data_IF_310772193188
#
_entry.id   IF_310772193188
#
_cell.length_a   1.000
_cell.length_b   1.000
_cell.length_c   1.000
_cell.angle_alpha   90.00
_cell.angle_beta   90.00
_cell.angle_gamma   90.00
#
_symmetry.space_group_name_H-M   'P 1'
#
loop_
_entity.id
_entity.type
_entity.pdbx_description
1 polymer ?
#
# COMPACT_ATOMS: atom_id res chain seq x y z
N UNK A 1 33.14 4.90 7.02
CA UNK A 1 32.02 4.67 6.31
C UNK A 1 31.85 3.35 5.50
N UNK A 2 32.98 2.76 5.37
CA UNK A 2 32.49 1.26 4.77
C UNK A 2 32.56 0.12 5.69
N UNK A 3 33.12 0.30 6.86
CA UNK A 3 32.53 -0.29 8.19
C UNK A 3 31.36 -0.55 8.86
N UNK A 4 30.86 0.36 8.25
CA UNK A 4 29.20 0.37 8.99
C UNK A 4 28.10 0.50 7.76
N UNK A 5 28.52 0.69 6.64
CA UNK A 5 27.60 0.22 5.44
C UNK A 5 27.79 -1.48 4.96
N UNK A 6 28.50 -2.19 5.78
CA UNK A 6 28.76 -3.55 5.29
C UNK A 6 27.63 -4.64 6.23
N UNK A 7 27.55 -4.35 7.67
CA UNK A 7 26.91 -4.83 8.12
C UNK A 7 25.34 -4.42 8.03
N UNK A 8 24.66 -3.06 7.17
CA UNK A 8 23.51 -2.97 7.57
C UNK A 8 23.11 -3.21 5.93
N UNK A 9 24.02 -3.10 4.98
CA UNK A 9 23.98 -4.59 4.03
C UNK A 9 23.46 -5.82 4.29
N UNK A 10 24.15 -6.56 5.13
CA UNK A 10 24.41 -7.48 5.07
C UNK A 10 22.68 -7.84 5.95
N UNK A 11 22.60 -6.88 7.24
CA UNK A 11 21.50 -7.00 7.86
C UNK A 11 19.83 -6.79 6.88
N UNK A 12 20.30 -5.93 5.53
CA UNK A 12 18.98 -5.50 4.87
C UNK A 12 19.09 -6.90 3.95
N UNK A 13 19.61 -7.63 3.54
CA UNK A 13 19.62 -8.89 2.57
C UNK A 13 19.78 -9.88 3.19
N UNK A 14 19.83 -10.09 4.25
CA UNK A 14 19.40 -11.44 5.27
C UNK A 14 17.85 -11.06 5.94
N UNK A 15 17.11 -9.84 6.43
CA UNK A 15 15.83 -9.63 6.11
C UNK A 15 14.85 -10.08 5.10
N UNK A 16 15.67 -9.62 3.90
CA UNK A 16 14.73 -9.79 2.96
C UNK A 16 14.71 -11.49 2.47
N UNK A 17 15.71 -12.31 3.01
CA UNK A 17 15.86 -13.36 2.87
C UNK A 17 14.91 -14.33 3.70
N UNK A 18 15.01 -13.97 4.69
CA UNK A 18 13.57 -14.41 5.79
C UNK A 18 12.81 -13.97 5.54
N UNK A 19 12.47 -12.91 4.67
CA UNK A 19 10.73 -12.36 4.45
C UNK A 19 10.18 -13.52 3.49
N UNK A 20 11.16 -13.98 2.08
CA UNK A 20 11.13 -15.09 1.13
C UNK A 20 10.92 -16.17 2.07
N UNK A 21 11.79 -16.53 2.72
CA UNK A 21 11.54 -17.91 3.42
C UNK A 21 10.01 -18.18 4.35
N UNK A 22 9.72 -16.96 4.99
CA UNK A 22 8.53 -17.22 6.14
C UNK A 22 7.66 -17.36 4.74
N UNK A 23 7.67 -16.60 3.89
CA UNK A 23 6.17 -16.45 2.91
C UNK A 23 6.47 -18.12 2.05
N UNK A 24 7.42 -18.50 1.94
CA UNK A 24 6.84 -19.77 1.09
C UNK A 24 6.86 -20.81 1.80
N UNK A 25 7.00 -20.97 3.55
CA UNK A 25 6.95 -21.75 4.46
C UNK A 25 4.93 -21.07 4.78
N UNK A 26 4.59 -19.61 5.04
CA UNK A 26 3.50 -19.86 4.64
C UNK A 26 2.12 -20.65 3.94
N UNK A 27 2.64 -20.05 2.58
CA UNK A 27 2.02 -21.19 1.22
C UNK A 27 2.32 -22.37 1.15
N UNK A 28 3.07 -22.59 1.82
CA UNK A 28 3.26 -24.48 1.37
C UNK A 28 2.41 -25.17 2.64
N UNK A 29 2.17 -24.46 3.63
CA UNK A 29 1.58 -24.71 4.97
C UNK A 29 -0.02 -24.84 4.66
N UNK A 30 -0.32 -23.51 4.20
CA UNK A 30 -1.64 -23.19 3.50
C UNK A 30 -2.22 -24.05 2.77
N UNK A 31 -1.40 -24.31 1.85
CA UNK A 31 -1.86 -25.20 0.26
C UNK A 31 -2.21 -26.70 0.93
N UNK A 32 -1.24 -27.14 2.02
CA UNK A 32 -1.25 -28.28 2.31
C UNK A 32 -2.33 -28.91 3.30
N UNK A 33 -3.13 -27.64 3.98
CA UNK A 33 -4.73 -27.33 4.58
C UNK A 33 -5.59 -27.36 4.01
N UNK A 34 -5.44 -26.81 3.05
CA UNK A 34 -6.42 -26.56 1.28
C UNK A 34 -6.57 -28.01 0.95
N UNK A 35 -5.66 -28.57 0.73
CA UNK A 35 -5.55 -29.97 -0.16
C UNK A 35 -5.91 -30.87 0.75
N UNK A 36 -6.21 -30.89 1.89
CA UNK A 36 -6.26 -31.59 2.96
C UNK A 36 -7.24 -31.27 3.13
N UNK A 37 -8.24 -30.72 3.24
CA UNK A 37 -9.65 -30.26 3.36
C UNK A 37 -10.29 -30.60 2.47
N UNK A 38 -9.78 -30.31 1.10
CA UNK A 38 -10.73 -30.47 -0.20
C UNK A 38 -10.38 -32.13 -0.38
N UNK A 39 -9.45 -32.88 0.29
CA UNK A 39 -9.61 -34.70 -0.01
C UNK A 39 -9.78 -35.08 1.34
N UNK A 40 -9.94 -34.42 1.79
CA UNK A 40 -10.83 -35.20 3.23
C UNK A 40 -11.66 -35.07 3.38
N UNK A 41 -12.49 -33.52 3.14
CA UNK A 41 -13.70 -33.53 3.91
C UNK A 41 -14.62 -34.20 3.19
N UNK A 42 -15.55 -35.29 4.45
CA UNK A 42 -16.58 -36.12 3.89
C UNK A 42 -17.77 -35.57 3.42
N UNK A 43 -18.25 -33.94 3.11
CA UNK A 43 -19.16 -33.65 3.52
C UNK A 43 -19.58 -33.45 1.79
N UNK A 44 -18.71 -33.73 0.51
CA UNK A 44 -19.29 -33.45 -0.69
C UNK A 44 -19.55 -34.60 -1.41
N UNK A 45 -19.53 -35.88 -1.17
CA UNK A 45 -19.88 -36.83 -2.06
C UNK A 45 -20.95 -36.62 -3.15
N UNK A 46 -21.63 -35.72 -2.96
CA UNK A 46 -22.84 -35.64 -3.92
C UNK A 46 -22.55 -34.81 -4.78
N UNK A 47 -21.52 -33.92 -4.85
CA UNK A 47 -21.47 -32.97 -5.81
C UNK A 47 -19.99 -33.55 -7.09
N UNK A 48 -20.07 -33.79 -7.66
CA UNK A 48 -18.46 -34.64 -8.46
C UNK A 48 -17.71 -33.37 -8.60
N UNK A 49 -16.63 -33.94 -8.01
CA UNK A 49 -15.56 -33.50 -7.76
C UNK A 49 -14.65 -33.03 -9.21
N UNK A 50 -15.41 -33.50 -10.54
CA UNK A 50 -15.49 -32.74 -11.31
C UNK A 50 -15.28 -31.25 -11.70
N UNK A 51 -15.86 -30.70 -11.15
CA UNK A 51 -16.62 -29.27 -11.03
C UNK A 51 -15.90 -28.31 -10.61
N UNK A 52 -14.58 -28.73 -9.48
CA UNK A 52 -13.71 -27.89 -9.66
C UNK A 52 -13.40 -27.55 -10.67
N UNK A 53 -13.44 -26.79 -11.81
CA UNK A 53 -12.72 -26.26 -12.81
C UNK A 53 -11.42 -26.04 -12.60
N UNK A 54 -10.38 -26.46 -13.92
CA UNK A 54 -8.90 -25.77 -13.46
C UNK A 54 -8.38 -24.96 -13.50
N UNK A 55 -9.89 -24.20 -13.59
CA UNK A 55 -9.65 -22.64 -13.52
C UNK A 55 -9.99 -21.93 -12.08
N UNK A 56 -11.12 -22.97 -11.55
CA UNK A 56 -10.94 -21.96 -9.53
C UNK A 56 -10.31 -22.59 -9.18
N UNK A 57 -9.08 -23.54 -9.16
CA UNK A 57 -8.31 -24.10 -8.33
C UNK A 57 -7.08 -23.17 -8.87
N UNK A 58 -7.16 -22.43 -10.01
CA UNK A 58 -5.85 -21.63 -10.80
C UNK A 58 -5.99 -20.36 -9.86
N UNK A 59 -7.11 -19.94 -9.80
CA UNK A 59 -8.15 -18.93 -8.92
C UNK A 59 -7.89 -18.96 -7.37
N UNK A 60 -8.21 -19.98 -7.14
CA UNK A 60 -7.84 -20.11 -5.24
C UNK A 60 -6.18 -20.38 -5.05
N UNK A 61 -5.44 -20.76 -5.93
CA UNK A 61 -3.78 -21.01 -5.31
C UNK A 61 -3.00 -19.34 -5.59
N UNK A 62 -3.75 -18.60 -7.06
CA UNK A 62 -3.54 -17.37 -7.33
C UNK A 62 -3.49 -16.19 -5.82
N UNK A 63 -4.95 -16.70 -5.16
CA UNK A 63 -5.47 -15.85 -4.28
C UNK A 63 -4.87 -16.03 -2.88
N UNK A 64 -4.44 -17.47 -2.70
CA UNK A 64 -3.11 -18.16 -1.54
C UNK A 64 -1.58 -17.42 -1.88
N UNK A 65 -1.61 -17.75 -2.92
CA UNK A 65 -0.07 -16.58 -3.39
C UNK A 65 -0.42 -14.95 -2.95
N UNK A 66 -1.27 -14.27 -3.51
CA UNK A 66 -1.30 -13.00 -2.44
C UNK A 66 -1.46 -12.72 -1.46
N UNK A 67 -2.19 -13.37 -0.46
CA UNK A 67 -2.11 -13.43 0.47
C UNK A 67 -0.68 -13.38 1.56
N UNK A 68 -0.31 -14.87 1.13
CA UNK A 68 0.80 -14.71 1.42
C UNK A 68 1.98 -13.79 1.58
N UNK A 69 2.14 -13.51 0.17
CA UNK A 69 3.34 -12.60 -0.34
C UNK A 69 2.70 -11.38 0.65
N UNK A 70 0.97 -10.98 0.67
CA UNK A 70 0.80 -9.24 1.41
C UNK A 70 1.54 -9.81 2.87
N UNK A 71 1.07 -10.73 3.42
CA UNK A 71 1.07 -11.04 4.81
C UNK A 71 2.42 -10.74 5.51
N UNK A 72 3.49 -11.40 4.12
CA UNK A 72 5.10 -11.11 4.46
C UNK A 72 5.29 -9.77 4.44
N UNK A 73 4.88 -8.89 3.47
CA UNK A 73 4.81 -7.61 3.01
C UNK A 73 4.80 -7.05 4.48
N UNK A 74 3.06 -7.16 5.02
CA UNK A 74 2.90 -6.53 5.90
C UNK A 74 3.42 -6.36 7.25
N UNK A 75 4.11 -7.50 7.31
CA UNK A 75 4.69 -8.31 8.57
C UNK A 75 5.98 -8.27 8.93
N UNK A 76 6.51 -8.19 7.96
CA UNK A 76 8.03 -7.94 8.24
C UNK A 76 8.66 -6.67 7.44
N UNK A 77 8.42 -6.47 6.78
CA UNK A 77 8.68 -5.00 5.72
C UNK A 77 8.18 -4.07 6.69
N UNK A 78 6.99 -3.88 6.87
CA UNK A 78 6.29 -2.50 7.65
C UNK A 78 6.65 -2.09 9.16
N UNK A 79 6.72 -3.36 9.42
CA UNK A 79 6.91 -3.76 11.48
C UNK A 79 8.31 -3.39 11.67
N UNK A 80 9.39 -4.02 10.52
CA UNK A 80 10.84 -3.19 10.62
C UNK A 80 10.78 -1.61 10.40
N UNK A 81 10.03 -1.05 9.67
CA UNK A 81 10.28 0.38 9.53
C UNK A 81 9.44 1.05 10.70
N UNK A 82 8.62 0.58 11.14
CA UNK A 82 7.58 1.32 12.70
C UNK A 82 8.55 0.99 13.81
N UNK A 83 9.47 -0.28 14.26
CA UNK A 83 10.36 -0.04 14.97
C UNK A 83 11.04 0.99 14.72
N UNK A 84 12.02 0.69 13.33
CA UNK A 84 12.79 1.88 13.04
C UNK A 84 12.25 3.36 13.92
N UNK A 85 11.10 3.62 13.30
CA UNK A 85 10.94 4.93 13.56
C UNK A 85 10.58 5.37 14.82
N UNK A 86 9.97 4.16 16.03
CA UNK A 86 10.56 4.07 16.99
C UNK A 86 11.43 4.31 17.85
N UNK A 87 12.53 3.73 17.70
CA UNK A 87 14.47 3.36 18.04
C UNK A 87 14.72 4.89 17.86
N UNK A 88 14.32 5.62 16.33
CA UNK A 88 14.75 6.69 15.96
C UNK A 88 14.39 7.70 16.99
N UNK A 89 12.94 8.07 17.34
CA UNK A 89 11.76 9.21 17.82
C UNK A 89 12.85 9.01 19.14
N UNK A 90 13.25 7.85 19.73
CA UNK A 90 13.98 7.76 21.53
C UNK A 90 14.95 8.21 21.16
N UNK A 91 15.98 7.95 20.22
CA UNK A 91 17.81 8.51 20.15
C UNK A 91 17.33 10.10 19.96
N UNK A 92 16.61 10.69 19.29
CA UNK A 92 16.32 11.96 18.77
C UNK A 92 15.93 12.69 20.21
N UNK A 93 15.06 11.97 20.72
CA UNK A 93 14.44 12.91 22.43
C UNK A 93 15.28 12.74 23.29
N UNK A 94 16.47 11.65 23.40
CA UNK A 94 17.94 11.66 23.80
C UNK A 94 18.83 12.81 23.64
N UNK A 95 18.80 13.34 22.88
CA UNK A 95 19.84 14.57 22.44
C UNK A 95 19.32 15.89 21.73
N UNK A 96 17.88 15.89 21.87
CA UNK A 96 17.82 17.18 21.37
C UNK A 96 16.38 17.72 22.08
N UNK A 97 16.40 16.86 23.28
CA UNK A 97 14.91 17.16 23.69
C UNK A 97 13.78 16.49 23.60
N UNK A 98 12.69 16.52 24.49
CA UNK A 98 11.05 16.36 23.31
C UNK A 98 10.19 17.03 22.44
N UNK A 99 10.57 18.61 22.45
CA UNK A 99 9.44 19.25 21.78
C UNK A 99 9.89 19.45 20.35
N UNK A 100 11.40 18.88 19.71
CA UNK A 100 11.10 18.45 18.78
C UNK A 100 10.44 17.03 17.84
N UNK A 101 10.81 16.33 19.09
CA UNK A 101 10.08 14.69 18.84
C UNK A 101 8.86 15.04 18.79
N UNK A 102 8.04 15.76 19.18
CA UNK A 102 6.70 16.25 19.49
C UNK A 102 6.17 16.76 18.20
N UNK A 103 6.49 17.64 17.86
CA UNK A 103 6.95 18.22 16.34
C UNK A 103 6.52 17.55 15.16
N UNK A 104 7.66 16.69 15.20
CA UNK A 104 7.77 15.93 14.38
C UNK A 104 6.57 14.39 14.18
N UNK A 105 6.52 14.12 15.27
CA UNK A 105 5.12 13.21 15.47
C UNK A 105 3.85 13.72 14.75
N UNK A 106 3.61 14.65 15.39
CA UNK A 106 2.35 15.49 14.94
C UNK A 106 2.27 15.94 13.67
N UNK A 107 3.67 16.16 13.04
CA UNK A 107 3.36 16.23 10.69
C UNK A 107 3.26 14.70 10.37
N UNK A 108 4.06 13.63 11.21
CA UNK A 108 3.83 12.15 10.70
C UNK A 108 2.17 11.89 10.72
N UNK A 109 1.66 12.15 11.90
CA UNK A 109 0.37 11.95 12.31
C UNK A 109 -0.71 12.50 11.38
N UNK A 110 -0.71 13.68 11.38
CA UNK A 110 -1.17 14.76 10.40
C UNK A 110 -1.31 14.34 9.02
N UNK A 111 0.16 13.97 8.47
CA UNK A 111 0.12 13.76 7.14
C UNK A 111 -0.10 12.54 7.19
N UNK A 112 -0.18 11.14 7.78
CA UNK A 112 -0.49 10.10 7.77
C UNK A 112 -2.10 9.85 7.73
N UNK A 113 -3.10 10.43 8.57
CA UNK A 113 -4.29 10.92 8.32
C UNK A 113 -4.95 11.22 7.11
N UNK A 114 -4.32 12.11 6.69
CA UNK A 114 -4.42 12.93 5.21
C UNK A 114 -4.19 12.11 4.11
N UNK A 115 -2.97 11.04 4.21
CA UNK A 115 -2.96 10.12 3.03
C UNK A 115 -3.57 8.92 3.40
N UNK A 116 -4.29 8.78 4.35
CA UNK A 116 -5.54 7.11 4.85
C UNK A 116 -6.29 7.59 4.16
N UNK A 117 -7.23 8.75 4.09
CA UNK A 117 -8.60 9.37 3.57
C UNK A 117 -8.50 9.91 2.31
N UNK A 118 -7.24 10.15 1.69
CA UNK A 118 -7.50 10.01 0.19
C UNK A 118 -6.81 8.56 -0.28
N UNK A 119 -6.32 8.11 0.43
CA UNK A 119 -6.58 6.16 -0.01
C UNK A 119 -7.15 5.80 -0.10
N UNK A 120 -8.09 5.97 1.29
CA UNK A 120 -9.58 5.22 1.01
C UNK A 120 -10.70 6.13 -0.20
N UNK A 121 -10.65 6.88 -0.65
CA UNK A 121 -11.39 8.12 -1.76
C UNK A 121 -11.39 7.02 -2.45
N UNK A 122 -9.61 7.18 -2.99
CA UNK A 122 -9.05 6.39 -4.12
C UNK A 122 -9.90 4.92 -4.10
N UNK A 123 -9.77 4.19 -3.18
CA UNK A 123 -10.05 2.99 -3.51
C UNK A 123 -12.22 2.53 -4.02
N UNK A 124 -12.81 3.79 -3.26
CA UNK A 124 -14.08 3.58 -3.21
C UNK A 124 -14.31 4.08 -5.05
N UNK A 125 -13.81 4.93 -5.55
CA UNK A 125 -13.08 5.30 -7.46
C UNK A 125 -13.13 3.96 -7.77
N UNK A 126 -11.80 2.97 -7.63
CA UNK A 126 -11.62 1.83 -8.16
C UNK A 126 -13.20 0.48 -8.13
N UNK A 127 -13.49 0.74 -6.74
CA UNK A 127 -14.94 -0.24 -6.96
C UNK A 127 -15.91 0.04 -7.51
N UNK A 128 -16.12 1.33 -7.62
CA UNK A 128 -17.22 2.09 -9.12
C UNK A 128 -16.37 1.24 -9.94
N UNK A 129 -15.19 1.78 -10.66
CA UNK A 129 -14.80 1.72 -11.88
C UNK A 129 -15.12 0.24 -12.60
N UNK A 130 -14.76 -0.63 -10.94
CA UNK A 130 -14.34 -2.19 -11.16
C UNK A 130 -16.08 -2.98 -11.53
N UNK A 131 -17.15 -2.14 -10.85
CA UNK A 131 -18.58 -2.19 -10.78
C UNK A 131 -19.13 -1.70 -12.40
N UNK A 132 -18.62 -0.70 -12.68
CA UNK A 132 -18.79 -0.39 -14.28
C UNK A 132 -18.19 -1.05 -15.39
N UNK A 133 -17.13 -2.15 -15.26
CA UNK A 133 -16.68 -2.38 -16.02
C UNK A 133 -17.38 -3.85 -15.49
N UNK A 134 -17.66 -4.48 -14.78
CA UNK A 134 -18.79 -5.31 -14.78
C UNK A 134 -19.44 -5.53 -15.28
N UNK A 135 -20.75 -4.39 -15.13
CA UNK A 135 -21.44 -4.07 -15.88
C UNK A 135 -21.62 -4.07 -17.44
N UNK A 136 -20.57 -3.46 -17.69
CA UNK A 136 -20.05 -3.73 -19.29
C UNK A 136 -19.99 -4.76 -19.34
N UNK A 137 -19.06 -5.45 -19.24
CA UNK A 137 -18.47 -7.24 -19.49
C UNK A 137 -20.09 -8.04 -19.83
N UNK A 138 -21.39 -7.53 -18.47
CA UNK A 138 -22.49 -8.52 -18.75
C UNK A 138 -23.23 -8.06 -19.46
N UNK A 139 -23.14 -6.71 -20.19
CA UNK A 139 -24.12 -6.26 -21.59
C UNK A 139 -23.16 -7.12 -22.46
N UNK A 140 -22.16 -6.99 -22.58
CA UNK A 140 -20.81 -7.87 -23.60
C UNK A 140 -21.55 -9.33 -23.75
N UNK A 141 -21.54 -10.01 -22.83
CA UNK A 141 -21.96 -11.52 -22.45
C UNK A 141 -23.06 -11.56 -22.83
N UNK A 142 -24.57 -10.80 -22.85
CA UNK A 142 -25.58 -10.71 -23.31
C UNK A 142 -25.64 -10.81 -24.74
N UNK A 143 -25.03 -9.75 -24.37
CA UNK A 143 -25.24 -9.52 -26.50
C UNK A 143 -24.23 -10.50 -27.55
N UNK A 144 -23.50 -10.81 -26.77
CA UNK A 144 -22.45 -12.11 -27.57
C UNK A 144 -24.13 -13.51 -27.77
N UNK A 145 -24.06 -13.98 -26.49
CA UNK A 145 -25.21 -15.04 -25.95
C UNK A 145 -26.36 -14.99 -27.08
N UNK A 146 -26.94 -14.25 -27.26
CA UNK A 146 -28.23 -12.87 -28.01
C UNK A 146 -27.78 -12.59 -28.96
N UNK A 147 -26.61 -13.10 -29.90
CA UNK A 147 -26.49 -12.62 -30.95
C UNK A 147 -27.07 -12.84 -32.60
N UNK A 148 -27.73 -14.42 -32.33
CA UNK A 148 -28.32 -14.25 -33.64
C UNK A 148 -30.09 -13.94 -33.57
N UNK A 149 -30.39 -13.87 -32.14
CA UNK A 149 -31.76 -12.93 -32.33
C UNK A 149 -31.76 -11.63 -32.31
N UNK A 150 -30.33 -10.79 -31.93
CA UNK A 150 -29.83 -9.58 -32.59
C UNK A 150 -30.06 -9.43 -33.57
N UNK A 151 -28.98 -10.15 -34.63
CA UNK A 151 -29.04 -10.28 -35.96
C UNK A 151 -30.33 -10.55 -36.34
N UNK A 152 -31.16 -11.45 -36.05
CA UNK A 152 -32.47 -11.17 -36.53
C UNK A 152 -33.58 -10.10 -36.82
N UNK A 153 -33.46 -9.69 -35.98
CA UNK A 153 -34.25 -8.04 -35.51
C UNK A 153 -33.78 -7.03 -36.00
N UNK A 154 -33.22 -7.22 -37.79
CA UNK A 154 -32.40 -5.95 -38.41
C UNK A 154 -32.80 -4.63 -38.13
N UNK A 155 -33.83 -4.48 -36.88
CA UNK A 155 -33.60 -2.95 -36.53
C UNK A 155 -33.30 -2.70 -35.10
N UNK A 156 -32.96 -3.43 -34.12
CA UNK A 156 -32.92 -3.59 -33.16
C UNK A 156 -31.59 -3.49 -32.69
N UNK A 157 -30.54 -4.25 -33.02
CA UNK A 157 -29.59 -4.12 -32.88
C UNK A 157 -28.50 -2.62 -32.84
N UNK A 158 -29.02 -1.61 -33.69
CA UNK A 158 -28.75 -0.49 -33.02
C UNK A 158 -29.20 -0.01 -32.02
N UNK A 159 -30.16 -0.37 -31.40
CA UNK A 159 -30.26 0.46 -29.88
C UNK A 159 -29.07 -0.01 -28.71
N UNK A 160 -29.66 -1.55 -28.98
CA UNK A 160 -28.20 -2.07 -27.55
C UNK A 160 -26.76 -1.96 -27.81
N UNK A 161 -26.67 -1.68 -29.13
CA UNK A 161 -25.32 -1.26 -29.37
C UNK A 161 -25.05 -0.06 -28.76
N UNK A 162 -25.94 0.61 -29.31
CA UNK A 162 -25.82 2.10 -28.53
C UNK A 162 -25.41 2.53 -27.05
N UNK A 163 -26.50 1.71 -26.37
CA UNK A 163 -26.29 1.06 -24.99
C UNK A 163 -25.52 0.74 -24.20
N UNK A 164 -24.49 -0.17 -24.83
CA UNK A 164 -23.17 -0.70 -24.66
C UNK A 164 -22.65 0.70 -24.88
N UNK A 165 -22.38 1.38 -26.09
CA UNK A 165 -21.79 2.18 -26.09
C UNK A 165 -21.82 3.71 -25.22
N UNK A 166 -23.17 3.81 -24.66
CA UNK A 166 -23.30 4.59 -23.53
C UNK A 166 -22.28 4.52 -22.15
N UNK A 167 -22.67 3.15 -21.87
CA UNK A 167 -22.00 2.47 -20.81
C UNK A 167 -20.35 2.65 -20.67
N UNK A 168 -19.73 2.33 -22.65
CA UNK A 168 -18.36 2.42 -22.15
C UNK A 168 -17.55 3.78 -22.14
N UNK A 169 -18.50 4.69 -22.78
CA UNK A 169 -18.08 6.02 -22.40
C UNK A 169 -18.21 6.75 -21.18
N UNK A 170 -19.35 6.23 -20.20
CA UNK A 170 -19.50 6.00 -18.92
C UNK A 170 -18.09 5.69 -18.35
N UNK A 171 -17.79 4.77 -18.42
CA UNK A 171 -16.75 3.78 -17.81
C UNK A 171 -14.90 4.46 -18.03
N UNK A 172 -15.01 4.95 -19.59
CA UNK A 172 -14.28 5.54 -19.70
C UNK A 172 -14.04 7.24 -19.15
N UNK A 173 -15.03 7.63 -18.63
CA UNK A 173 -15.30 9.02 -17.85
C UNK A 173 -14.67 9.23 -16.51
N UNK A 174 -15.37 7.76 -16.20
CA UNK A 174 -14.57 7.06 -14.77
C UNK A 174 -13.24 6.75 -14.57
N UNK A 175 -12.63 6.08 -15.78
CA UNK A 175 -11.22 5.72 -15.82
C UNK A 175 -10.54 7.20 -15.56
N UNK A 176 -10.90 8.14 -16.58
CA UNK A 176 -10.10 9.07 -16.65
C UNK A 176 -10.28 10.02 -15.27
N UNK A 177 -11.02 10.46 -14.86
CA UNK A 177 -11.15 10.94 -13.50
C UNK A 177 -10.69 10.33 -12.63
N UNK A 178 -10.66 9.23 -12.27
CA UNK A 178 -9.65 8.18 -11.70
C UNK A 178 -8.00 8.69 -12.19
N UNK A 179 -7.76 8.44 -13.17
CA UNK A 179 -6.22 8.96 -13.26
C UNK A 179 -5.60 10.39 -13.04
N UNK A 180 -6.72 11.49 -13.22
CA UNK A 180 -6.66 12.62 -12.86
C UNK A 180 -6.36 12.64 -10.95
N UNK A 181 -7.29 11.72 -10.65
CA UNK A 181 -6.70 11.43 -9.08
C UNK A 181 -5.85 11.57 -8.50
N UNK A 182 -5.38 10.18 -8.91
CA UNK A 182 -4.09 9.05 -9.25
C UNK A 182 -2.76 10.53 -9.26
N UNK A 183 -3.24 11.21 -10.25
CA UNK A 183 -2.10 12.08 -10.30
C UNK A 183 -1.99 13.43 -9.59
N UNK A 184 -3.20 13.86 -9.16
CA UNK A 184 -3.06 14.74 -8.21
C UNK A 184 -2.83 14.35 -6.14
N UNK A 185 -3.12 13.03 -5.92
CA UNK A 185 -2.30 12.03 -5.31
C UNK A 185 -1.01 11.93 -5.03
N UNK A 186 -0.43 11.96 -6.41
CA UNK A 186 1.13 11.93 -6.41
C UNK A 186 1.58 12.81 -6.34
N UNK A 187 0.73 13.73 -6.64
CA UNK A 187 1.65 15.51 -6.45
C UNK A 187 1.62 15.91 -5.04
N UNK A 188 0.42 15.70 -4.38
CA UNK A 188 0.41 16.33 -2.79
C UNK A 188 1.21 14.97 -2.13
N UNK A 189 1.53 13.59 -2.05
CA UNK A 189 2.37 12.88 -1.49
C UNK A 189 4.05 13.38 -1.61
N UNK A 190 4.10 14.36 -3.06
CA UNK A 190 5.55 14.44 -3.37
C UNK A 190 5.84 15.84 -2.44
N UNK A 191 4.73 16.59 -2.58
CA UNK A 191 4.68 18.16 -1.68
C UNK A 191 5.27 17.46 -0.60
N UNK A 192 4.11 16.74 0.18
CA UNK A 192 4.25 16.61 1.39
C UNK A 192 5.36 16.25 2.14
N UNK A 193 5.99 14.98 1.28
CA UNK A 193 7.05 14.40 1.72
C UNK A 193 8.31 15.18 1.36
N UNK A 194 8.29 15.64 0.06
CA UNK A 194 10.14 16.15 -0.19
C UNK A 194 10.19 17.90 0.11
N UNK A 195 9.33 17.87 0.47
CA UNK A 195 9.49 19.53 0.10
C UNK A 195 8.83 19.89 2.01
N UNK A 196 7.87 19.97 2.39
CA UNK A 196 7.01 20.00 3.82
C UNK A 196 7.82 19.53 4.51
N UNK A 197 8.18 17.75 4.49
CA UNK A 197 9.54 17.35 5.18
C UNK A 197 10.60 17.89 5.31
N UNK A 198 11.33 17.77 4.08
CA UNK A 198 12.17 18.77 4.65
C UNK A 198 12.79 20.44 4.79
N UNK A 199 11.68 21.02 4.86
CA UNK A 199 11.53 22.52 5.13
C UNK A 199 11.77 22.44 6.92
N UNK A 200 10.87 21.10 7.57
CA UNK A 200 10.43 21.22 8.99
C UNK A 200 11.22 20.86 9.53
N UNK A 201 12.75 19.64 8.63
CA UNK A 201 13.38 18.83 9.15
C UNK A 201 14.63 19.85 9.65
N UNK A 202 15.00 20.72 8.63
CA UNK A 202 16.00 21.98 8.42
C UNK A 202 15.62 22.91 9.69
N UNK A 203 13.97 23.46 9.08
CA UNK A 203 13.73 24.11 10.59
C UNK A 203 13.65 23.88 12.16
N UNK A 204 13.65 22.66 12.20
CA UNK A 204 14.06 21.53 13.86
C UNK A 204 15.76 21.41 13.94
N UNK A 205 16.18 21.25 12.93
CA UNK A 205 18.17 21.43 12.92
C UNK A 205 18.49 22.46 13.44
N UNK A 206 18.05 23.97 12.64
CA UNK A 206 18.74 25.10 12.45
C UNK A 206 18.43 25.53 14.23
N UNK A 207 16.76 25.31 14.93
CA UNK A 207 16.89 26.34 15.97
C UNK A 207 17.63 25.65 17.16
N UNK A 208 17.87 24.47 17.54
CA UNK A 208 19.56 24.75 18.54
C UNK A 208 20.64 25.20 18.38
N UNK A 209 21.23 25.76 17.38
CA UNK A 209 21.93 26.56 16.89
C UNK A 209 22.04 28.33 17.24
N UNK A 210 20.37 28.37 17.13
CA UNK A 210 20.48 29.84 16.92
C UNK A 210 20.28 30.07 18.64
N UNK A 211 19.50 29.26 19.59
CA UNK A 211 19.17 29.39 20.85
C UNK A 211 20.70 29.68 21.28
N UNK A 212 21.84 28.58 21.20
CA UNK A 212 22.94 28.57 21.83
C UNK A 212 23.65 30.13 21.51
N UNK A 213 23.44 30.65 20.13
CA UNK A 213 24.14 32.10 20.33
C UNK A 213 24.14 32.74 21.06
N UNK A 214 23.62 32.67 21.94
CA UNK A 214 22.73 33.73 23.50
C UNK A 214 23.50 33.47 24.62
N UNK A 215 23.77 32.31 25.17
CA UNK A 215 24.20 31.97 26.87
C UNK A 215 25.44 31.16 26.81
N UNK A 216 26.84 31.47 26.85
CA UNK A 216 27.89 30.76 27.58
C UNK A 216 28.63 29.45 27.55
N UNK A 217 28.08 28.78 26.57
CA UNK A 217 28.66 27.19 26.60
C UNK A 217 29.07 27.19 24.84
N UNK A 218 30.34 27.74 25.48
CA UNK A 218 31.39 27.59 24.14
C UNK A 218 32.70 26.18 24.75
N UNK A 219 32.34 25.74 25.49
CA UNK A 219 33.18 24.46 26.30
C UNK A 219 33.17 23.19 26.28
N UNK A 220 31.30 22.84 25.45
CA UNK A 220 30.98 21.87 24.84
C UNK A 220 30.80 22.15 23.15
N UNK A 221 32.12 21.80 22.70
CA UNK A 221 32.50 21.72 21.15
C UNK A 221 31.79 20.40 21.02
N UNK A 222 30.27 20.36 20.53
CA UNK A 222 29.90 19.14 19.92
C UNK A 222 29.82 19.84 18.26
N UNK A 223 30.69 18.80 17.73
CA UNK A 223 31.03 19.13 16.33
C UNK A 223 29.76 19.20 15.34
N UNK A 224 29.51 20.31 14.80
CA UNK A 224 28.69 20.87 13.54
C UNK A 224 28.18 19.48 12.78
N UNK A 225 29.47 18.22 12.60
CA UNK A 225 29.25 17.55 11.83
C UNK A 225 28.21 16.28 12.35
N UNK A 226 27.90 16.68 14.03
CA UNK A 226 27.21 15.78 13.81
C UNK A 226 25.74 15.67 13.88
N UNK A 227 25.21 17.52 14.11
CA UNK A 227 23.63 17.95 13.94
C UNK A 227 23.35 17.95 12.12
N UNK A 228 24.42 17.86 11.44
CA UNK A 228 24.56 17.57 9.82
C UNK A 228 24.13 16.45 9.85
N UNK A 229 24.53 15.53 10.23
CA UNK A 229 24.33 13.97 10.01
C UNK A 229 22.88 13.82 10.73
N UNK A 230 22.29 14.31 12.30
CA UNK A 230 21.00 14.12 12.65
C UNK A 230 20.40 14.79 11.23
N UNK A 231 20.46 15.69 11.27
CA UNK A 231 19.56 16.64 9.57
C UNK A 231 19.94 15.41 8.51
N UNK A 232 20.48 14.98 8.13
CA UNK A 232 20.61 13.99 7.17
C UNK A 232 19.51 12.86 7.26
N UNK A 233 19.71 12.54 8.09
CA UNK A 233 19.48 11.21 8.90
C UNK A 233 18.01 11.40 8.53
N UNK A 234 16.94 12.50 9.46
CA UNK A 234 16.35 13.06 9.72
C UNK A 234 15.26 12.71 8.08
N UNK A 235 16.69 13.69 7.00
CA UNK A 235 15.60 13.51 5.71
C UNK A 235 15.52 12.05 4.98
N UNK A 236 16.39 11.44 5.37
CA UNK A 236 16.18 9.85 4.92
C UNK A 236 14.99 9.36 6.02
N UNK A 237 14.61 9.78 6.86
CA UNK A 237 13.43 9.51 7.38
C UNK A 237 12.58 9.87 6.85
N UNK A 238 12.56 11.30 6.25
CA UNK A 238 11.20 11.36 5.62
C UNK A 238 11.16 11.03 4.30
N UNK A 239 11.88 10.88 3.25
CA UNK A 239 11.60 10.09 2.44
C UNK A 239 10.88 8.54 2.78
N UNK A 240 10.99 8.08 3.94
CA UNK A 240 10.08 6.70 4.45
C UNK A 240 8.98 7.27 4.68
N UNK A 241 8.14 8.35 4.57
CA UNK A 241 6.61 8.53 4.74
C UNK A 241 6.13 8.28 3.61
N UNK A 242 7.09 8.56 1.65
CA UNK A 242 6.62 7.96 0.92
C UNK A 242 6.16 6.57 0.45
N UNK A 243 6.72 5.75 2.22
CA UNK A 243 6.56 4.11 1.90
C UNK A 243 5.28 3.93 2.63
N UNK A 244 4.77 4.99 3.65
CA UNK A 244 3.56 4.86 4.64
C UNK A 244 1.97 4.87 3.86
N UNK A 245 2.24 5.25 2.70
CA UNK A 245 0.96 5.25 1.68
C UNK A 245 0.39 3.72 1.64
N UNK A 246 1.33 2.86 2.14
CA UNK A 246 0.79 1.58 2.28
C UNK A 246 0.57 1.31 2.98
N UNK A 247 -0.19 1.79 4.35
CA UNK A 247 -1.07 1.83 5.30
C UNK A 247 -2.39 2.11 4.76
N UNK A 248 -2.71 2.39 3.94
CA UNK A 248 -4.09 2.49 3.00
C UNK A 248 -4.51 0.89 2.69
N UNK A 249 -3.33 0.16 2.43
CA UNK A 249 -3.51 -1.19 2.00
C UNK A 249 -4.24 -2.01 2.93
N UNK A 250 -4.14 -1.34 4.45
CA UNK A 250 -4.59 -1.71 5.76
C UNK A 250 -6.29 -1.56 6.00
N UNK A 251 -6.58 -0.33 5.25
CA UNK A 251 -8.09 -0.41 5.34
C UNK A 251 -8.78 -1.20 3.88
N UNK A 252 -7.58 -1.46 2.41
CA UNK A 252 -8.42 -2.20 1.34
C UNK A 252 -8.58 -3.82 1.94
N UNK A 253 -8.18 -4.28 2.92
CA UNK A 253 -7.80 -5.79 3.03
C UNK A 253 -8.51 -6.04 4.18
N UNK A 254 -9.19 -4.87 4.56
CA UNK A 254 -10.23 -5.22 6.01
C UNK A 254 -11.58 -4.52 5.43
N UNK A 255 -11.73 -4.10 4.21
CA UNK A 255 -12.92 -4.14 3.64
C UNK A 255 -12.94 -5.42 2.68
N UNK A 256 -11.86 -5.79 2.06
CA UNK A 256 -12.08 -6.81 1.08
C UNK A 256 -12.29 -7.90 1.57
N UNK A 257 -11.99 -8.18 2.98
CA UNK A 257 -12.34 -9.47 3.91
C UNK A 257 -13.70 -9.11 4.36
N UNK A 258 -14.26 -8.28 4.92
CA UNK A 258 -15.52 -8.05 4.97
C UNK A 258 -16.33 -8.03 3.50
N UNK A 259 -16.28 -7.67 2.32
CA UNK A 259 -17.00 -8.24 1.39
C UNK A 259 -16.36 -9.82 0.64
N UNK A 260 -15.49 -10.83 1.55
CA UNK A 260 -15.64 -12.07 1.30
C UNK A 260 -16.54 -12.78 2.15
N UNK A 261 -17.33 -12.17 2.93
CA UNK A 261 -18.00 -13.32 4.30
C UNK A 261 -19.68 -12.61 4.36
N UNK A 262 -19.91 -11.41 3.03
CA UNK A 262 -21.17 -11.05 3.08
C UNK A 262 -21.43 -12.14 1.65
#
# INVERSE_FOLDING_TARGET
MLAIGIPVATLQCSSAYLAGQFSLRLKTKLVKRLLREIIFSSHNLDEPVSMIDKDTLALILSHINKVSTTFVELYWTRTMKAVDLVVYAGALMAQHGPWPVLVMLFYLFSTLKITTELQATRQEMLMESAHLESTVNEALTRAVRHRESISAWQGRGYLETKQIFAQLELLQRSKSSRAWFDLLLGFMSTLGSKYIGSALGFWLSSNPYIASRNRRFAHMSTRPSEVVKAGMILLCMINLQDYFGIISYFWTARIMMNLCTA
#
